data_IF_071323862590
#
_entry.id   IF_071323862590
#
_cell.length_a   1.000
_cell.length_b   1.000
_cell.length_c   1.000
_cell.angle_alpha   90.00
_cell.angle_beta   90.00
_cell.angle_gamma   90.00
#
_symmetry.space_group_name_H-M   'P 1'
#
loop_
_entity.id
_entity.type
_entity.pdbx_description
1 polymer ?
#
# COMPACT_ATOMS: atom_id res chain seq x y z
N UNK A 1 15.15 0.56 -3.59
CA UNK A 1 13.45 0.65 -4.46
C UNK A 1 12.95 2.24 -4.61
N UNK A 2 12.87 2.77 -3.05
CA UNK A 2 12.67 4.09 -3.63
C UNK A 2 13.62 5.20 -2.92
N UNK A 3 14.28 6.25 -3.57
CA UNK A 3 14.48 7.65 -2.69
C UNK A 3 13.59 8.76 -2.74
N UNK A 4 13.51 9.46 -1.64
CA UNK A 4 12.61 10.29 -1.41
C UNK A 4 14.09 11.47 -0.97
N UNK A 5 14.16 13.09 -1.88
CA UNK A 5 15.06 14.00 -1.19
C UNK A 5 14.91 15.33 -1.13
N UNK A 6 14.44 15.95 -0.09
CA UNK A 6 13.65 17.24 0.37
C UNK A 6 12.54 17.28 0.06
N UNK A 7 11.72 16.09 0.00
CA UNK A 7 10.10 16.09 -0.54
C UNK A 7 9.21 17.21 0.50
N UNK A 8 8.43 17.71 -0.42
CA UNK A 8 7.51 18.40 0.50
C UNK A 8 6.17 18.34 -0.74
N UNK A 9 5.05 18.37 0.12
CA UNK A 9 3.62 18.35 -0.64
C UNK A 9 2.81 19.37 -0.16
N UNK A 10 2.24 20.24 -0.88
CA UNK A 10 1.66 21.24 0.34
C UNK A 10 -0.06 20.99 -1.21
N UNK A 11 -1.17 21.41 -0.59
CA UNK A 11 -2.57 20.84 -0.69
C UNK A 11 -3.05 22.42 -0.66
N UNK A 12 -3.47 22.77 -1.56
CA UNK A 12 -4.02 24.27 -1.88
C UNK A 12 -5.64 24.10 -1.86
N UNK A 13 -6.37 24.87 -1.00
CA UNK A 13 -7.86 24.51 -0.94
C UNK A 13 -8.70 25.99 -0.89
N UNK A 14 -8.41 26.18 -2.16
CA UNK A 14 -8.80 28.25 -2.50
C UNK A 14 -7.58 28.68 -2.39
N UNK A 15 -7.34 29.87 -0.87
CA UNK A 15 -6.54 30.83 -0.63
C UNK A 15 -5.76 29.76 0.71
N UNK A 16 -6.25 29.22 0.88
CA UNK A 16 -5.63 27.98 2.34
C UNK A 16 -4.69 27.19 1.51
N UNK A 17 -2.97 27.64 1.78
CA UNK A 17 -2.02 26.41 1.31
C UNK A 17 -1.89 25.58 2.83
N UNK A 18 -2.33 24.14 2.67
CA UNK A 18 -1.34 23.58 4.05
C UNK A 18 -0.64 22.58 3.57
N UNK A 19 0.49 22.77 4.21
CA UNK A 19 1.81 21.73 3.66
C UNK A 19 1.47 20.42 4.38
N UNK A 20 1.11 19.55 3.83
CA UNK A 20 1.08 17.91 4.44
C UNK A 20 2.74 17.46 4.18
N UNK A 21 3.39 17.95 3.74
CA UNK A 21 4.67 17.33 3.95
C UNK A 21 5.62 18.31 4.12
N UNK A 22 6.87 18.25 4.58
CA UNK A 22 7.70 19.13 4.86
C UNK A 22 9.22 18.71 4.88
N UNK A 23 9.76 18.68 3.42
CA UNK A 23 11.35 18.16 3.21
C UNK A 23 11.58 17.02 3.61
N UNK A 24 10.94 16.02 3.61
CA UNK A 24 11.42 14.38 3.96
C UNK A 24 12.30 14.09 3.29
N UNK A 25 13.29 13.26 3.92
CA UNK A 25 14.21 12.45 3.10
C UNK A 25 14.06 11.16 3.81
N UNK A 26 14.43 9.78 2.60
CA UNK A 26 13.43 8.88 3.11
C UNK A 26 14.48 7.85 2.05
N UNK A 27 14.95 7.17 2.58
CA UNK A 27 15.47 5.75 1.44
C UNK A 27 14.77 4.22 1.84
N UNK A 28 14.26 3.86 0.99
CA UNK A 28 13.80 2.23 1.32
C UNK A 28 13.79 1.73 0.49
N UNK A 29 15.32 0.43 0.92
CA UNK A 29 15.49 -0.57 0.31
C UNK A 29 15.01 -1.82 -0.43
N UNK A 30 14.74 -2.53 -1.28
CA UNK A 30 13.81 -3.83 -1.94
C UNK A 30 13.88 -4.70 -0.34
N UNK A 31 12.84 -5.45 0.12
CA UNK A 31 12.81 -6.40 1.17
C UNK A 31 12.51 -5.79 2.10
N UNK A 32 12.37 -4.59 2.26
CA UNK A 32 12.26 -3.59 3.47
C UNK A 32 11.07 -3.79 4.41
N UNK A 33 10.89 -4.06 5.75
CA UNK A 33 9.24 -3.65 6.15
C UNK A 33 9.36 -2.14 6.94
N UNK A 34 8.67 -1.32 6.44
CA UNK A 34 8.63 0.16 6.38
C UNK A 34 7.21 0.30 7.97
N UNK A 35 7.42 0.24 9.14
CA UNK A 35 5.98 0.69 9.64
C UNK A 35 5.97 2.96 9.42
N UNK A 36 4.49 3.03 9.62
CA UNK A 36 4.82 4.79 9.25
C UNK A 36 4.02 4.94 10.63
N UNK A 37 4.19 5.63 11.74
CA UNK A 37 3.41 6.49 12.97
C UNK A 37 3.26 7.79 12.92
N UNK A 38 2.12 8.29 13.93
CA UNK A 38 2.41 9.32 14.17
C UNK A 38 0.82 10.00 14.14
N UNK A 39 0.08 10.89 14.81
CA UNK A 39 -0.98 11.26 15.11
C UNK A 39 -1.76 12.01 13.68
N UNK A 40 -3.25 11.71 14.34
CA UNK A 40 -4.20 12.22 12.76
C UNK A 40 -3.68 13.68 12.26
N UNK A 41 -3.95 13.69 11.11
CA UNK A 41 -3.14 14.25 10.15
C UNK A 41 -1.93 14.94 10.13
N UNK A 42 -0.59 14.29 10.52
CA UNK A 42 0.62 14.73 10.43
C UNK A 42 0.92 14.43 9.18
N UNK A 43 0.19 13.63 7.60
CA UNK A 43 1.05 13.83 6.55
C UNK A 43 0.69 11.99 6.30
N UNK A 44 1.14 11.02 6.88
CA UNK A 44 0.68 9.73 7.03
C UNK A 44 0.41 8.95 5.43
N UNK A 45 -0.90 9.33 5.52
CA UNK A 45 -1.51 9.66 4.25
C UNK A 45 -1.11 9.80 2.85
N UNK A 46 -0.86 11.54 3.10
CA UNK A 46 -0.22 11.76 1.76
C UNK A 46 1.12 11.55 1.60
N UNK A 47 2.21 11.17 2.08
CA UNK A 47 3.30 10.14 1.82
C UNK A 47 2.65 9.20 1.77
N UNK A 48 2.50 8.17 1.66
CA UNK A 48 1.95 6.94 1.16
C UNK A 48 1.61 7.09 0.06
N UNK A 49 0.63 8.28 -0.53
CA UNK A 49 0.28 8.54 -1.80
C UNK A 49 1.26 8.98 -2.72
N UNK A 50 2.23 9.72 -2.24
CA UNK A 50 3.56 9.76 -2.68
C UNK A 50 4.10 8.84 -3.20
N UNK A 51 4.99 8.02 -1.86
CA UNK A 51 5.82 6.68 -2.38
C UNK A 51 4.73 5.68 -3.13
N UNK A 52 3.46 5.70 -3.41
CA UNK A 52 2.80 4.93 -4.21
C UNK A 52 2.47 5.32 -5.66
N UNK A 53 2.98 6.66 -6.11
CA UNK A 53 2.95 6.91 -7.27
C UNK A 53 1.44 7.30 -7.05
N UNK A 54 0.70 7.86 -6.49
CA UNK A 54 -1.13 8.49 -6.53
C UNK A 54 -0.97 9.67 -6.55
N UNK A 55 0.20 10.69 -6.03
CA UNK A 55 0.13 11.91 -6.48
C UNK A 55 1.51 12.41 -6.12
N UNK A 56 1.76 13.38 -7.19
CA UNK A 56 3.00 14.32 -7.28
C UNK A 56 3.58 15.05 -6.15
N UNK A 57 4.96 15.08 -5.78
CA UNK A 57 5.51 15.70 -4.78
C UNK A 57 5.22 17.28 -5.28
N UNK A 58 5.32 18.42 -4.55
CA UNK A 58 5.46 19.57 -4.71
C UNK A 58 6.42 20.07 -5.13
N UNK A 59 7.42 20.01 -4.45
CA UNK A 59 8.95 20.21 -4.29
C UNK A 59 9.91 18.93 -4.46
N UNK A 60 11.31 18.43 -4.26
CA UNK A 60 12.04 17.96 -3.90
C UNK A 60 12.34 16.56 -5.17
N UNK A 61 13.00 15.85 -4.52
CA UNK A 61 13.50 14.42 -6.00
C UNK A 61 12.81 13.13 -5.46
N UNK A 62 12.23 12.71 -6.45
CA UNK A 62 11.67 11.15 -5.76
C UNK A 62 12.21 10.22 -7.00
N UNK A 63 13.28 9.08 -6.65
CA UNK A 63 13.42 8.05 -7.11
C UNK A 63 12.89 6.78 -6.72
N UNK A 64 12.19 6.22 -7.93
CA UNK A 64 11.54 4.92 -8.05
C UNK A 64 12.22 4.08 -8.67
N UNK A 65 12.84 2.54 -8.57
CA UNK A 65 13.41 1.67 -8.78
C UNK A 65 14.45 2.45 -10.08
N UNK A 66 15.38 3.32 -9.41
CA UNK A 66 16.66 4.11 -9.96
C UNK A 66 16.17 5.29 -11.25
N UNK A 67 14.54 5.29 -11.34
CA UNK A 67 13.84 6.63 -12.54
C UNK A 67 13.88 7.61 -11.22
N UNK A 68 14.08 8.68 -11.67
CA UNK A 68 13.90 10.12 -11.13
C UNK A 68 11.74 10.35 -11.76
N UNK A 69 10.71 10.37 -10.77
CA UNK A 69 9.67 10.63 -11.28
C UNK A 69 9.37 11.63 -10.42
N UNK A 70 10.12 12.80 -10.07
CA UNK A 70 9.34 13.78 -9.81
C UNK A 70 9.12 15.21 -11.43
N UNK A 71 8.23 15.49 -11.20
CA UNK A 71 7.81 16.50 -12.11
C UNK A 71 7.19 15.44 -13.17
N UNK A 72 6.96 14.24 -13.13
CA UNK A 72 6.37 13.10 -14.61
C UNK A 72 4.94 13.51 -14.47
N UNK A 73 4.44 13.08 -15.82
CA UNK A 73 3.02 12.92 -16.05
C UNK A 73 2.20 12.12 -15.21
N UNK A 74 0.75 11.96 -14.92
CA UNK A 74 -0.05 11.44 -14.05
C UNK A 74 0.32 9.77 -15.34
N UNK A 75 0.39 10.22 -16.60
CA UNK A 75 0.10 9.23 -17.38
C UNK A 75 1.61 8.10 -16.95
N UNK A 76 2.55 8.46 -17.11
CA UNK A 76 3.80 8.19 -16.86
C UNK A 76 3.72 7.21 -15.57
N UNK A 77 3.15 7.97 -14.42
CA UNK A 77 3.34 7.74 -12.92
C UNK A 77 2.58 6.70 -13.34
N UNK A 78 1.44 6.22 -13.92
CA UNK A 78 0.31 4.87 -13.63
C UNK A 78 0.91 4.14 -14.76
N UNK A 79 1.61 4.02 -15.75
CA UNK A 79 2.66 3.21 -16.69
C UNK A 79 3.22 2.48 -15.14
N UNK A 80 4.40 3.54 -14.79
CA UNK A 80 5.04 3.20 -13.57
C UNK A 80 4.69 2.27 -12.45
N UNK A 81 3.42 2.54 -11.81
CA UNK A 81 2.72 2.11 -10.84
C UNK A 81 1.95 0.24 -10.74
N UNK A 82 1.27 0.62 -12.68
CA UNK A 82 0.92 -0.57 -12.89
C UNK A 82 1.53 -1.90 -12.67
N UNK A 83 1.17 -2.62 -12.02
CA UNK A 83 1.51 -4.36 -11.74
C UNK A 83 3.17 -3.85 -10.76
N UNK A 84 3.74 -2.78 -10.55
CA UNK A 84 4.62 -2.81 -9.33
C UNK A 84 4.20 -2.71 -8.14
N UNK A 85 3.01 -1.65 -7.82
CA UNK A 85 2.68 -1.02 -6.74
C UNK A 85 1.15 -1.76 -6.05
N UNK A 86 0.94 -2.34 -4.93
CA UNK A 86 -0.40 -3.00 -4.54
C UNK A 86 -0.66 -1.78 -3.39
N UNK A 87 -1.95 -1.77 -3.20
CA UNK A 87 -2.39 -0.96 -1.85
C UNK A 87 -3.39 -1.66 -1.52
N UNK A 88 -3.25 -1.76 -0.25
CA UNK A 88 -4.15 -2.17 0.52
C UNK A 88 -4.68 -1.05 1.33
N UNK A 89 -6.16 -0.60 1.01
CA UNK A 89 -6.74 0.09 2.37
C UNK A 89 -7.83 -0.32 3.84
N UNK A 90 -7.62 0.88 4.51
CA UNK A 90 -8.53 0.40 5.95
C UNK A 90 -9.91 0.34 5.17
N UNK A 91 -10.76 0.96 3.96
CA UNK A 91 -12.14 0.32 4.08
C UNK A 91 -11.94 -0.27 2.92
N UNK A 92 -11.27 -1.42 2.99
CA UNK A 92 -10.67 -2.32 1.78
C UNK A 92 -10.82 -1.96 -0.02
N UNK A 93 -11.57 -0.82 -0.12
CA UNK A 93 -11.95 -0.51 -1.75
C UNK A 93 -12.33 -1.59 -2.64
N UNK A 94 -13.13 -2.74 -2.34
CA UNK A 94 -13.65 -3.57 -3.15
C UNK A 94 -14.64 -2.56 -4.12
N UNK A 95 -14.45 -2.82 -5.52
CA UNK A 95 -15.58 -2.90 -6.34
C UNK A 95 -17.10 -3.51 -5.42
N UNK A 96 -18.32 -3.18 -4.86
CA UNK A 96 -19.59 -3.66 -4.71
C UNK A 96 -20.24 -4.37 -6.16
N UNK A 97 -20.24 -3.47 -7.12
CA UNK A 97 -21.03 -4.33 -8.19
C UNK A 97 -20.04 -5.65 -8.51
N UNK A 98 -18.78 -5.69 -8.66
CA UNK A 98 -17.95 -6.73 -9.11
C UNK A 98 -17.94 -8.24 -7.71
N UNK A 99 -17.98 -9.00 -8.47
CA UNK A 99 -17.04 -10.38 -7.33
C UNK A 99 -16.26 -9.98 -6.96
N UNK A 100 -15.71 -11.42 -5.83
CA UNK A 100 -14.50 -11.90 -5.49
C UNK A 100 -13.59 -11.64 -6.56
N UNK A 101 -13.96 -12.40 -7.26
CA UNK A 101 -13.44 -13.20 -8.69
C UNK A 101 -12.67 -11.87 -9.54
N UNK A 102 -14.05 -10.94 -9.46
CA UNK A 102 -13.53 -9.86 -10.61
C UNK A 102 -12.83 -8.69 -10.02
N UNK A 103 -13.27 -8.16 -8.79
CA UNK A 103 -12.21 -7.69 -7.74
C UNK A 103 -10.62 -7.71 -7.85
N UNK A 104 -10.25 -9.19 -7.74
CA UNK A 104 -8.92 -9.72 -8.10
C UNK A 104 -8.55 -9.21 -9.47
N UNK A 105 -9.53 -10.12 -10.56
CA UNK A 105 -9.16 -9.82 -11.61
C UNK A 105 -8.25 -8.65 -12.42
N UNK A 106 -9.52 -7.36 -12.07
CA UNK A 106 -9.15 -6.24 -12.49
C UNK A 106 -7.99 -5.64 -12.62
N UNK A 107 -6.89 -6.22 -11.57
CA UNK A 107 -5.32 -5.24 -11.02
C UNK A 107 -4.64 -6.34 -12.67
N UNK A 108 -5.05 -7.10 -12.80
CA UNK A 108 -4.54 -8.15 -14.07
C UNK A 108 -4.39 -8.17 -15.16
N UNK A 109 -6.07 -7.21 -15.48
CA UNK A 109 -6.30 -6.60 -16.46
C UNK A 109 -5.50 -5.14 -17.07
N UNK A 110 -5.52 -4.33 -16.03
CA UNK A 110 -4.83 -3.32 -16.08
C UNK A 110 -3.18 -4.08 -16.77
N UNK A 111 -2.77 -5.00 -16.45
CA UNK A 111 -1.64 -5.11 -16.17
C UNK A 111 -1.10 -5.85 -18.16
N UNK A 112 -2.37 -5.64 -18.50
CA UNK A 112 -2.67 -6.55 -19.72
C UNK A 112 -2.61 -7.79 -20.23
N UNK A 113 -2.48 -8.59 -18.93
CA UNK A 113 -2.21 -10.14 -18.32
C UNK A 113 -3.18 -11.07 -19.90
N UNK A 114 -3.29 -12.20 -20.47
CA UNK A 114 -3.89 -12.66 -21.22
C UNK A 114 -4.99 -13.45 -20.61
N UNK A 115 -5.87 -13.35 -20.72
CA UNK A 115 -7.22 -13.99 -19.88
C UNK A 115 -7.30 -15.40 -19.19
N UNK A 116 -6.56 -16.21 -20.40
CA UNK A 116 -5.98 -17.79 -19.60
C UNK A 116 -5.14 -17.81 -18.59
N UNK A 117 -4.14 -16.78 -18.05
CA UNK A 117 -3.33 -16.23 -17.49
C UNK A 117 -4.19 -15.85 -16.15
N UNK A 118 -4.79 -14.85 -16.18
CA UNK A 118 -5.41 -13.93 -15.55
C UNK A 118 -6.27 -15.33 -14.32
N UNK A 119 -7.43 -15.99 -15.06
CA UNK A 119 -7.52 -16.92 -14.61
C UNK A 119 -7.07 -17.68 -13.71
N UNK A 120 -5.78 -18.27 -13.90
CA UNK A 120 -5.10 -19.39 -13.51
C UNK A 120 -4.81 -18.42 -12.32
N UNK A 121 -3.60 -16.73 -12.16
CA UNK A 121 -3.44 -16.19 -11.03
C UNK A 121 -4.55 -16.06 -10.52
N UNK A 122 -5.47 -15.36 -10.43
CA UNK A 122 -6.57 -15.17 -9.46
C UNK A 122 -7.00 -16.30 -8.93
N UNK A 123 -7.49 -17.73 -9.73
CA UNK A 123 -7.73 -18.75 -9.13
C UNK A 123 -6.78 -19.22 -7.31
N UNK A 124 -5.30 -19.29 -8.39
CA UNK A 124 -4.16 -19.74 -7.15
C UNK A 124 -4.14 -18.64 -6.01
N UNK A 125 -4.56 -17.24 -6.27
CA UNK A 125 -4.30 -16.15 -5.22
C UNK A 125 -5.73 -16.28 -4.23
N UNK A 126 -7.00 -16.56 -5.16
CA UNK A 126 -7.68 -16.75 -3.78
C UNK A 126 -7.97 -17.97 -3.44
N UNK A 127 -7.27 -19.28 -3.64
CA UNK A 127 -6.98 -20.25 -2.95
C UNK A 127 -5.81 -20.04 -1.43
N UNK A 128 -5.04 -19.28 -2.30
CA UNK A 128 -3.64 -18.31 -1.05
C UNK A 128 -4.48 -18.41 0.03
N UNK A 129 -5.40 -17.20 -0.23
CA UNK A 129 -5.79 -16.50 0.68
C UNK A 129 -6.94 -16.74 1.27
N UNK A 130 -7.30 -18.37 1.00
CA UNK A 130 -8.62 -18.60 1.55
C UNK A 130 -9.85 -18.61 1.23
N UNK A 131 -10.30 -17.67 0.24
CA UNK A 131 -11.34 -16.93 -0.13
C UNK A 131 -11.89 -17.87 -1.52
N UNK A 132 -11.52 -18.49 -2.11
CA UNK A 132 -11.72 -19.15 -3.29
C UNK A 132 -13.01 -19.39 -3.31
N UNK A 133 -13.38 -20.07 -2.03
CA UNK A 133 -15.09 -20.57 -1.99
C UNK A 133 -16.13 -19.43 -2.01
N UNK A 134 -15.33 -18.21 -1.52
CA UNK A 134 -16.38 -16.60 -2.07
C UNK A 134 -15.91 -16.22 -3.63
N UNK A 135 -15.50 -16.96 -4.53
CA UNK A 135 -14.85 -16.18 -5.37
C UNK A 135 -16.63 -15.23 -6.61
N UNK A 136 -17.71 -15.96 -6.33
CA UNK A 136 -18.46 -15.26 -6.67
C UNK A 136 -19.30 -14.72 -6.28
N UNK A 137 -19.13 -14.38 -4.37
CA UNK A 137 -20.10 -13.41 -3.73
C UNK A 137 -19.15 -11.91 -4.27
N UNK A 138 -19.99 -11.24 -3.81
CA UNK A 138 -20.04 -9.67 -4.17
C UNK A 138 -19.54 -9.06 -2.58
N UNK A 139 -19.12 -7.55 -2.61
CA UNK A 139 -18.13 -7.57 -0.81
C UNK A 139 -18.93 -7.31 -0.35
N UNK A 140 -20.71 -7.24 -0.31
CA UNK A 140 -21.27 -7.10 0.43
C UNK A 140 -22.10 -8.16 1.17
N UNK A 141 -22.20 -9.19 0.91
CA UNK A 141 -21.71 -10.86 1.09
C UNK A 141 -21.00 -11.10 2.23
N UNK A 142 -19.99 -10.35 2.66
CA UNK A 142 -18.53 -10.94 3.24
C UNK A 142 -18.44 -10.44 4.95
N UNK A 143 -18.30 -11.01 5.61
CA UNK A 143 -17.70 -9.84 6.65
C UNK A 143 -16.03 -9.03 6.74
N UNK A 144 -15.79 -8.37 7.63
CA UNK A 144 -14.42 -7.52 6.90
C UNK A 144 -13.54 -8.19 6.70
N UNK A 145 -13.16 -9.56 7.63
CA UNK A 145 -11.75 -10.38 7.02
C UNK A 145 -11.45 -10.68 6.16
N UNK A 146 -12.58 -11.44 5.51
CA UNK A 146 -12.55 -11.80 4.22
C UNK A 146 -12.83 -10.76 3.01
N UNK A 147 -13.10 -9.73 3.45
CA UNK A 147 -13.14 -8.63 2.67
C UNK A 147 -12.12 -8.06 2.84
N UNK A 148 -10.82 -8.09 3.77
CA UNK A 148 -9.62 -7.55 4.14
C UNK A 148 -9.06 -8.62 3.06
N UNK A 149 -9.11 -9.68 3.07
CA UNK A 149 -7.71 -10.68 2.32
C UNK A 149 -8.95 -11.17 1.03
N UNK A 150 -9.22 -10.47 0.45
CA UNK A 150 -10.08 -10.03 -1.18
C UNK A 150 -8.93 -8.56 -1.44
N UNK A 151 -9.10 -7.78 -0.53
CA UNK A 151 -7.95 -6.28 -1.29
C UNK A 151 -6.60 -6.76 -0.96
N UNK A 152 -6.21 -7.56 -0.18
CA UNK A 152 -4.84 -8.24 0.00
C UNK A 152 -4.32 -9.16 -1.29
N UNK A 153 -5.84 -9.91 -1.95
CA UNK A 153 -5.62 -10.74 -2.71
C UNK A 153 -5.19 -9.59 -4.27
N UNK A 154 -6.16 -8.90 -4.10
CA UNK A 154 -6.04 -7.72 -5.58
C UNK A 154 -4.96 -7.38 -5.52
N UNK A 155 -4.22 -6.22 -4.64
CA UNK A 155 -3.06 -6.14 -4.09
C UNK A 155 -2.15 -6.76 -4.68
N UNK A 156 -1.74 -8.53 -4.60
CA UNK A 156 -1.05 -9.15 -4.39
C UNK A 156 -0.74 -9.81 -6.12
N UNK A 157 -1.97 -10.18 -6.79
CA UNK A 157 -2.33 -10.78 -8.05
C UNK A 157 -1.13 -10.52 -8.72
N UNK A 158 -0.73 -9.22 -9.11
CA UNK A 158 0.27 -8.48 -10.13
C UNK A 158 1.54 -9.08 -9.85
N UNK A 159 1.75 -9.65 -8.53
CA UNK A 159 3.18 -9.84 -8.16
C UNK A 159 4.07 -8.28 -7.56
N UNK A 160 3.58 -7.66 -7.35
CA UNK A 160 3.71 -6.06 -7.42
C UNK A 160 5.50 -6.26 -6.14
N UNK A 161 6.46 -5.26 -6.72
CA UNK A 161 7.56 -5.37 -6.10
C UNK A 161 7.29 -4.27 -4.80
N UNK A 162 6.51 -3.79 -4.49
CA UNK A 162 5.75 -3.48 -3.26
C UNK A 162 4.50 -3.00 -2.96
N UNK A 163 4.10 -3.52 -1.74
CA UNK A 163 3.26 -2.90 -0.84
C UNK A 163 2.93 -2.04 0.21
N UNK A 164 1.94 -0.96 -0.37
CA UNK A 164 1.65 -0.27 0.90
C UNK A 164 -0.06 -0.41 1.19
N UNK A 165 0.46 -0.60 2.79
CA UNK A 165 -0.85 -0.41 3.45
C UNK A 165 -1.17 0.17 4.70
N UNK A 166 -3.06 1.35 4.41
CA UNK A 166 -3.18 2.18 5.05
C UNK A 166 -4.28 1.80 6.25
N UNK A 167 -3.64 1.63 6.88
CA UNK A 167 -4.55 0.92 8.51
C UNK A 167 -4.87 -0.22 8.02
N UNK A 168 -4.17 -1.59 7.47
CA UNK A 168 -4.71 -2.79 7.14
C UNK A 168 -5.46 -3.31 7.83
N UNK A 169 -5.84 -3.06 9.47
CA UNK A 169 -6.69 -4.26 10.56
C UNK A 169 -7.83 -2.86 11.07
N UNK A 170 -7.52 -1.55 10.49
CA UNK A 170 -8.30 -0.52 11.04
C UNK A 170 -9.83 -0.75 11.33
N UNK A 171 -10.37 -1.82 10.55
CA UNK A 171 -11.86 -1.96 10.18
C UNK A 171 -11.75 -3.54 10.94
N UNK A 172 -11.37 -4.31 11.43
CA UNK A 172 -10.83 -5.54 11.65
C UNK A 172 -11.67 -5.88 13.55
N UNK A 173 -11.61 -7.10 13.71
CA UNK A 173 -11.29 -7.28 14.85
C UNK A 173 -10.19 -7.80 15.32
N UNK A 174 -9.96 -8.18 16.75
CA UNK A 174 -8.38 -8.46 17.00
C UNK A 174 -7.49 -9.75 16.15
N UNK A 175 -8.64 -10.83 16.06
CA UNK A 175 -8.18 -11.97 15.74
C UNK A 175 -8.22 -11.99 13.73
N UNK A 176 -9.00 -11.37 13.10
CA UNK A 176 -8.58 -11.39 11.78
C UNK A 176 -7.78 -9.78 11.60
N UNK A 177 -7.18 -8.93 12.40
CA UNK A 177 -6.40 -8.14 12.39
C UNK A 177 -4.66 -8.75 12.40
N UNK A 178 -4.90 -9.57 13.64
CA UNK A 178 -3.53 -10.68 13.74
C UNK A 178 -3.30 -11.68 12.32
N UNK A 179 -4.36 -11.79 12.01
CA UNK A 179 -3.99 -13.33 10.61
C UNK A 179 -3.52 -11.96 9.40
N UNK A 180 -4.17 -10.76 9.30
CA UNK A 180 -3.42 -9.50 8.18
C UNK A 180 -2.46 -9.33 8.99
N UNK A 181 -1.47 -8.98 9.59
CA UNK A 181 -0.63 -8.96 10.23
C UNK A 181 0.33 -9.80 9.94
N UNK A 182 0.36 -11.23 10.23
CA UNK A 182 0.70 -12.56 9.95
C UNK A 182 1.03 -12.40 8.56
N UNK A 183 -0.14 -12.64 7.37
CA UNK A 183 0.17 -12.31 6.36
C UNK A 183 0.96 -11.20 5.60
N UNK A 184 0.90 -10.32 5.85
CA UNK A 184 1.86 -8.79 5.61
C UNK A 184 3.69 -9.26 5.68
N UNK A 185 3.49 -10.22 7.06
CA UNK A 185 5.05 -10.66 7.23
C UNK A 185 5.59 -11.40 6.92
N UNK A 186 4.44 -12.73 6.10
CA UNK A 186 4.90 -13.88 5.29
C UNK A 186 5.31 -13.35 3.27
N UNK A 187 4.46 -11.92 3.49
CA UNK A 187 4.88 -11.66 1.77
C UNK A 187 5.79 -10.83 2.06
N UNK A 188 6.26 -10.18 3.08
CA UNK A 188 7.35 -9.49 2.93
C UNK A 188 8.70 -10.68 3.29
N UNK A 189 8.55 -11.55 3.95
CA UNK A 189 9.95 -12.57 3.52
C UNK A 189 10.24 -13.10 2.61
N UNK A 190 8.93 -13.16 1.53
CA UNK A 190 8.82 -14.26 0.30
C UNK A 190 9.85 -12.80 -0.60
N UNK A 191 10.07 -11.52 -0.06
CA UNK A 191 10.64 -10.55 -0.66
C UNK A 191 10.31 -9.34 -1.28
N UNK A 192 9.03 -9.36 -1.12
CA UNK A 192 8.09 -7.85 -0.83
C UNK A 192 8.61 -6.88 -0.48
N UNK A 193 8.53 -5.41 -0.54
CA UNK A 193 8.65 -4.34 0.12
C UNK A 193 7.66 -4.05 0.73
N UNK A 194 7.29 -3.70 2.43
CA UNK A 194 5.85 -3.41 2.75
C UNK A 194 6.08 -2.52 3.29
N UNK A 195 5.69 -1.09 2.88
CA UNK A 195 5.25 0.03 3.82
C UNK A 195 4.00 0.32 4.29
N UNK A 196 3.77 0.08 5.54
CA UNK A 196 2.28 -0.03 6.18
C UNK A 196 2.38 1.73 7.44
N UNK A 197 1.20 1.86 6.76
CA UNK A 197 0.70 2.93 8.13
C UNK A 197 0.05 2.60 9.30
N UNK A 198 0.22 2.79 10.25
CA UNK A 198 -0.35 2.40 11.19
C UNK A 198 -0.45 3.04 13.02
N UNK A 199 -1.42 3.44 13.61
CA UNK A 199 -1.71 3.64 14.89
C UNK A 199 -1.05 3.40 15.58
N UNK A 200 -1.40 1.15 15.49
CA UNK A 200 -1.03 0.65 16.58
C UNK A 200 0.30 0.34 17.00
N UNK A 201 0.95 0.68 18.35
CA UNK A 201 2.51 0.36 18.09
C UNK A 201 2.90 -0.98 18.39
N UNK A 202 1.97 -1.85 18.83
CA UNK A 202 2.27 -3.64 18.33
C UNK A 202 2.05 -3.97 16.65
N UNK A 203 1.55 -3.32 15.93
CA UNK A 203 1.74 -3.71 14.51
C UNK A 203 2.67 -2.68 14.21
N UNK A 204 3.27 -1.78 14.14
CA UNK A 204 4.75 -1.15 13.92
C UNK A 204 5.84 -2.00 14.67
N UNK A 205 6.11 -2.24 15.97
CA UNK A 205 6.60 -3.08 16.26
C UNK A 205 6.81 -4.73 15.41
N UNK A 206 6.24 -4.82 14.65
CA UNK A 206 5.98 -6.14 13.21
C UNK A 206 7.21 -5.93 12.10
N UNK A 207 6.96 -4.67 12.23
CA UNK A 207 7.95 -3.85 10.49
C UNK A 207 9.62 -3.95 11.33
N UNK A 208 10.39 -4.37 10.42
CA UNK A 208 12.09 -4.17 10.35
C UNK A 208 12.33 -2.55 11.08
N UNK A 209 11.42 -1.37 10.62
CA UNK A 209 12.08 0.02 10.98
C UNK A 209 10.62 0.19 10.97
N UNK A 210 10.88 1.50 12.01
CA UNK A 210 10.19 2.61 12.11
C UNK A 210 10.15 3.96 12.06
N UNK A 211 9.18 4.74 10.59
CA UNK A 211 9.37 6.05 11.10
C UNK A 211 8.49 6.64 11.77
N UNK A 212 8.61 7.85 12.69
CA UNK A 212 7.67 8.33 12.90
C UNK A 212 7.49 9.85 12.52
N UNK A 213 6.15 10.21 11.93
CA UNK A 213 5.56 11.59 11.18
C UNK A 213 5.22 12.25 12.34
N UNK A 214 5.70 13.52 11.80
CA UNK A 214 4.97 14.58 12.90
C UNK A 214 5.12 15.82 12.40
N UNK A 215 3.82 16.71 11.86
CA UNK A 215 4.07 18.29 11.13
C UNK A 215 4.26 17.96 9.88
N UNK A 216 3.85 17.03 9.25
CA UNK A 216 4.55 16.57 7.69
C UNK A 216 5.83 15.84 7.89
N UNK A 217 6.97 16.02 8.69
CA UNK A 217 8.15 16.07 8.75
C UNK A 217 8.69 14.36 9.49
N UNK A 218 10.06 13.33 9.37
CA UNK A 218 9.99 12.63 10.01
C UNK A 218 10.92 13.01 10.83
N UNK A 219 10.48 12.56 11.95
CA UNK A 219 11.22 13.26 13.51
C UNK A 219 11.99 12.01 14.08
N UNK A 220 11.66 10.60 14.11
CA UNK A 220 12.27 8.88 13.94
C UNK A 220 12.18 8.02 12.79
N UNK A 221 13.29 7.69 12.93
CA UNK A 221 13.69 6.59 12.05
C UNK A 221 14.62 5.67 12.37
N UNK A 222 14.17 4.88 13.25
CA UNK A 222 14.75 4.05 13.89
C UNK A 222 14.57 2.64 13.42
N UNK A 223 15.35 1.59 13.32
CA UNK A 223 15.50 0.19 12.82
C UNK A 223 15.12 -0.68 13.95
N UNK A 224 14.11 -1.69 14.02
CA UNK A 224 13.87 -2.53 15.33
C UNK A 224 14.89 -3.57 15.55
N UNK A 225 15.26 -3.55 16.90
CA UNK A 225 16.21 -5.01 16.92
C UNK A 225 15.33 -5.87 16.63
N UNK A 226 16.23 -6.97 16.05
CA UNK A 226 15.90 -8.51 15.71
C UNK A 226 15.79 -8.83 16.72
#
# INVERSE_FOLDING_TARGET
MLKLSGISKIHQAGEVQTAALDRIDLEIGAGEYVAITGPSGCGKSTLLSVLGLLDVPSTGEYWFEGQNVAGSSEAKLNALRRGRVGFIFQSFNLIEELSVYENVELALEYTGTPAAERKRRVQAMLERLGVAHRAGHRPSQLSGGPQQRVAIARALVANPAMLLADEPTGNLDTAHGDEVMRLLRQINAEGTTVVMVTHSPAHAAQASRTLHLLDGRIVVDALQAA
#
